data_IF_444171012316
#
_entry.id   IF_444171012316
#
_cell.length_a   1.000
_cell.length_b   1.000
_cell.length_c   1.000
_cell.angle_alpha   90.00
_cell.angle_beta   90.00
_cell.angle_gamma   90.00
#
_symmetry.space_group_name_H-M   'P 1'
#
loop_
_entity.id
_entity.type
_entity.pdbx_description
1 polymer ?
#
# COMPACT_ATOMS: atom_id res chain seq x y z
N UNK A 1 -25.84 -29.14 47.09
CA UNK A 1 -24.54 -28.87 46.46
C UNK A 1 -24.81 -27.97 45.33
N UNK A 2 -24.66 -26.51 45.61
CA UNK A 2 -25.11 -25.39 44.52
C UNK A 2 -23.36 -25.20 43.82
N UNK A 3 -23.44 -25.10 42.65
CA UNK A 3 -22.10 -25.23 42.05
C UNK A 3 -21.97 -23.39 42.01
N UNK A 4 -20.69 -22.88 42.46
CA UNK A 4 -20.40 -21.59 42.03
C UNK A 4 -20.08 -21.62 40.92
N UNK A 5 -20.80 -20.48 40.53
CA UNK A 5 -20.37 -19.60 38.92
C UNK A 5 -19.25 -19.20 39.38
N UNK A 6 -17.98 -19.54 38.73
CA UNK A 6 -17.00 -18.33 38.34
C UNK A 6 -16.95 -17.45 37.29
N UNK A 7 -17.37 -16.44 37.92
CA UNK A 7 -17.05 -14.61 37.30
C UNK A 7 -15.52 -14.61 36.79
N UNK A 8 -15.48 -14.96 35.61
CA UNK A 8 -14.07 -14.83 35.06
C UNK A 8 -14.17 -12.99 34.50
N UNK A 9 -13.11 -12.37 34.76
CA UNK A 9 -13.20 -11.13 34.31
C UNK A 9 -12.24 -10.85 33.24
N UNK A 10 -12.82 -11.05 31.86
CA UNK A 10 -12.23 -11.15 30.66
C UNK A 10 -11.45 -9.78 30.89
N UNK A 11 -9.75 -10.09 30.75
CA UNK A 11 -9.06 -8.70 30.54
C UNK A 11 -9.51 -7.96 29.16
N UNK A 12 -9.91 -6.87 29.24
CA UNK A 12 -10.15 -5.76 28.39
C UNK A 12 -9.32 -5.78 27.33
N UNK A 13 -10.11 -6.07 26.08
CA UNK A 13 -9.07 -5.77 25.01
C UNK A 13 -8.53 -4.68 24.62
N UNK A 14 -7.35 -4.63 25.04
CA UNK A 14 -7.01 -2.87 24.14
C UNK A 14 -7.23 -2.41 22.89
N UNK A 15 -8.20 -0.86 23.19
CA UNK A 15 -8.07 -0.57 21.66
C UNK A 15 -7.08 -0.64 20.84
N UNK A 16 -7.22 -0.31 19.84
CA UNK A 16 -5.97 -0.20 18.87
C UNK A 16 -5.68 1.71 18.64
N UNK A 17 -5.12 2.16 19.39
CA UNK A 17 -5.31 3.70 19.24
C UNK A 17 -5.12 4.36 20.95
N UNK A 18 -4.46 3.76 21.77
CA UNK A 18 -3.81 4.49 23.25
C UNK A 18 -3.11 4.15 23.79
N UNK A 19 -1.63 4.61 22.75
CA UNK A 19 0.05 4.62 23.63
C UNK A 19 0.20 6.08 23.49
N UNK A 20 -0.57 7.23 24.51
CA UNK A 20 0.01 8.41 24.70
C UNK A 20 0.43 9.16 24.15
N UNK A 21 -0.03 10.65 23.82
CA UNK A 21 -0.01 11.78 23.71
C UNK A 21 1.12 12.31 24.88
N UNK A 22 2.69 12.38 23.76
CA UNK A 22 3.16 13.63 24.39
C UNK A 22 4.40 13.61 23.59
N UNK A 23 4.92 12.32 23.09
CA UNK A 23 6.41 12.16 22.83
C UNK A 23 5.47 11.64 20.89
N UNK A 24 6.38 11.96 20.11
CA UNK A 24 5.59 11.83 18.67
C UNK A 24 5.43 10.11 18.74
N UNK A 25 4.99 9.77 17.18
CA UNK A 25 4.64 8.03 16.86
C UNK A 25 5.85 7.74 16.87
N UNK A 26 6.99 6.89 17.67
CA UNK A 26 7.99 5.82 17.13
C UNK A 26 7.63 4.82 16.36
N UNK A 27 8.40 4.97 15.58
CA UNK A 27 8.23 3.91 14.57
C UNK A 27 9.07 2.01 15.21
N UNK A 28 8.99 2.14 16.17
CA UNK A 28 9.20 0.94 17.12
C UNK A 28 8.01 0.66 17.73
N UNK A 29 7.43 1.91 18.08
CA UNK A 29 6.07 1.68 19.19
C UNK A 29 4.77 0.86 17.97
N UNK A 30 5.17 1.39 16.69
CA UNK A 30 4.07 0.91 15.49
C UNK A 30 4.61 0.02 15.27
N UNK A 31 5.76 -0.81 15.58
CA UNK A 31 6.01 -1.72 15.33
C UNK A 31 5.74 -3.44 16.43
N UNK A 32 5.88 -2.81 17.62
CA UNK A 32 5.29 -3.14 18.63
C UNK A 32 3.73 -3.39 18.55
N UNK A 33 3.20 -2.33 18.44
CA UNK A 33 1.72 -2.71 18.27
C UNK A 33 1.46 -3.89 17.09
N UNK A 34 1.70 -3.65 15.77
CA UNK A 34 1.72 -4.54 14.64
C UNK A 34 1.94 -5.87 14.96
N UNK A 35 2.88 -6.12 16.22
CA UNK A 35 3.35 -7.37 16.05
C UNK A 35 2.49 -8.35 17.24
N UNK A 36 2.01 -7.43 18.38
CA UNK A 36 0.55 -7.50 18.97
C UNK A 36 -0.65 -7.68 18.33
N UNK A 37 -0.90 -7.08 17.28
CA UNK A 37 -1.60 -7.54 16.27
C UNK A 37 -1.96 -8.98 15.42
N UNK A 38 -2.29 -9.92 15.21
CA UNK A 38 -2.17 -11.15 14.63
C UNK A 38 -2.49 -10.79 13.12
N UNK A 39 -3.27 -10.01 13.04
CA UNK A 39 -4.08 -9.61 11.30
C UNK A 39 -2.89 -8.54 10.90
N UNK A 40 -2.19 -8.02 11.58
CA UNK A 40 -1.02 -7.09 11.62
C UNK A 40 -0.21 -7.85 10.85
N UNK A 41 0.70 -8.42 11.82
CA UNK A 41 1.62 -9.52 11.84
C UNK A 41 1.72 -10.41 10.92
N UNK A 42 0.96 -10.60 10.13
CA UNK A 42 0.44 -11.77 8.83
C UNK A 42 0.37 -10.53 7.22
N UNK A 43 -0.29 -9.81 7.66
CA UNK A 43 -0.32 -8.79 6.49
C UNK A 43 1.37 -8.31 6.46
N UNK A 44 2.07 -7.88 7.23
CA UNK A 44 2.94 -7.35 7.69
C UNK A 44 4.37 -8.23 7.07
N UNK A 45 4.04 -9.97 6.85
CA UNK A 45 4.85 -10.77 6.68
C UNK A 45 4.23 -11.30 5.78
N UNK A 46 3.48 -10.93 5.06
CA UNK A 46 2.91 -11.15 3.76
C UNK A 46 3.56 -10.33 2.72
N UNK A 47 3.94 -8.82 3.46
CA UNK A 47 4.15 -7.78 2.53
C UNK A 47 6.01 -8.03 2.51
N UNK A 48 6.31 -8.35 3.62
CA UNK A 48 8.21 -8.70 3.25
C UNK A 48 8.01 -9.97 2.56
N UNK A 49 7.49 -10.60 2.58
CA UNK A 49 7.68 -12.23 1.95
C UNK A 49 7.81 -11.61 -0.02
N UNK A 50 6.63 -10.58 0.03
CA UNK A 50 6.23 -10.49 -1.48
C UNK A 50 7.53 -9.56 -1.93
N UNK A 51 7.80 -8.54 -1.31
CA UNK A 51 8.99 -7.63 -1.74
C UNK A 51 9.95 -7.39 -1.38
N UNK A 52 10.17 -7.98 -0.26
CA UNK A 52 12.03 -8.31 0.62
C UNK A 52 12.59 -9.45 0.45
N UNK A 53 11.99 -10.36 0.27
CA UNK A 53 12.19 -11.79 -0.11
C UNK A 53 13.35 -11.99 -1.05
N UNK A 54 14.59 -12.83 -0.77
CA UNK A 54 15.41 -13.12 -1.50
C UNK A 54 15.49 -13.63 -3.33
N UNK A 55 15.51 -12.71 -3.84
CA UNK A 55 15.75 -13.38 -5.98
C UNK A 55 16.12 -14.65 -5.50
N UNK A 56 15.19 -15.62 -6.28
CA UNK A 56 15.51 -16.76 -6.39
C UNK A 56 16.68 -16.73 -7.60
N UNK A 57 17.65 -17.71 -6.72
CA UNK A 57 19.71 -17.95 -7.76
C UNK A 57 18.92 -18.35 -9.39
N UNK A 58 19.53 -16.98 -9.84
CA UNK A 58 18.75 -17.06 -12.09
C UNK A 58 18.39 -15.80 -12.33
N UNK A 59 17.21 -15.61 -11.50
CA UNK A 59 16.27 -13.94 -11.63
C UNK A 59 17.66 -12.74 -11.65
N UNK A 60 18.36 -12.49 -12.33
CA UNK A 60 18.94 -11.20 -12.55
C UNK A 60 18.45 -10.16 -13.43
N UNK A 61 16.79 -10.36 -13.51
CA UNK A 61 16.09 -9.17 -14.24
C UNK A 61 16.43 -8.26 -13.42
N UNK A 62 16.66 -6.87 -14.35
CA UNK A 62 17.05 -4.94 -13.41
C UNK A 62 16.02 -4.77 -13.05
N UNK A 63 14.63 -5.23 -13.71
CA UNK A 63 13.21 -4.67 -12.98
C UNK A 63 13.42 -5.99 -12.01
N UNK A 64 12.28 -5.25 -10.90
CA UNK A 64 11.61 -6.00 -9.65
C UNK A 64 11.08 -7.00 -10.12
N UNK A 65 11.36 -7.72 -9.15
CA UNK A 65 10.38 -8.86 -9.34
C UNK A 65 9.04 -9.04 -9.36
N UNK A 66 8.32 -8.58 -10.21
CA UNK A 66 6.87 -8.88 -10.74
C UNK A 66 6.58 -10.67 -11.09
N UNK A 67 6.86 -11.43 -10.82
CA UNK A 67 5.77 -12.71 -11.05
C UNK A 67 4.80 -12.22 -11.75
N UNK A 68 5.00 -12.01 -13.68
CA UNK A 68 3.50 -11.95 -14.18
C UNK A 68 2.39 -12.31 -14.08
N UNK A 69 2.05 -11.61 -13.08
CA UNK A 69 0.23 -11.13 -13.17
C UNK A 69 -0.26 -9.72 -13.57
N UNK A 70 -0.73 -10.35 -14.76
CA UNK A 70 -2.06 -9.20 -15.52
C UNK A 70 -2.94 -9.08 -14.81
N UNK A 71 -2.77 -8.07 -13.72
CA UNK A 71 -3.80 -7.99 -12.92
C UNK A 71 -3.25 -6.82 -11.76
N UNK A 72 -2.03 -6.07 -11.45
CA UNK A 72 -1.34 -5.19 -10.56
C UNK A 72 -1.93 -3.78 -10.36
N UNK A 73 -3.43 -3.83 -10.30
CA UNK A 73 -3.13 -2.32 -10.10
C UNK A 73 -3.93 -2.08 -8.61
N UNK A 74 -3.52 -2.49 -7.73
CA UNK A 74 -3.31 -2.58 -6.65
C UNK A 74 -1.99 -2.29 -5.63
N UNK A 75 -1.94 -1.52 -4.93
CA UNK A 75 -0.80 -0.60 -4.44
C UNK A 75 -0.61 -2.08 -3.54
N UNK A 76 1.37 -2.63 -3.50
CA UNK A 76 1.63 -3.56 -2.58
C UNK A 76 1.46 -3.91 -1.39
N UNK A 77 1.58 -2.92 -0.37
CA UNK A 77 1.14 -2.49 0.78
C UNK A 77 -0.31 -2.27 1.18
N UNK A 78 -1.10 -2.26 0.20
CA UNK A 78 -2.35 -1.93 0.58
C UNK A 78 -3.26 -2.61 1.39
N UNK A 79 -2.76 -4.16 1.66
CA UNK A 79 -3.82 -4.91 2.64
C UNK A 79 -3.09 -4.54 3.79
N UNK A 80 -1.88 -3.37 4.63
CA UNK A 80 -1.55 -2.92 5.53
C UNK A 80 -2.35 -1.80 5.88
N UNK A 81 -3.56 -1.25 5.26
CA UNK A 81 -4.41 -0.11 5.45
C UNK A 81 -5.27 -0.49 6.81
N UNK A 82 -5.17 0.66 7.46
CA UNK A 82 -6.37 0.55 8.23
C UNK A 82 -5.47 -0.33 10.13
N UNK A 83 -4.02 -0.99 10.00
CA UNK A 83 -3.51 -1.35 10.84
C UNK A 83 -2.07 -0.05 11.34
N UNK A 84 -1.56 -0.61 12.74
CA UNK A 84 -0.92 0.01 13.39
C UNK A 84 0.27 0.51 12.44
N UNK A 85 1.06 -0.04 11.33
CA UNK A 85 1.94 0.05 10.21
C UNK A 85 1.11 0.58 9.19
N UNK A 86 0.47 1.18 8.95
CA UNK A 86 -0.21 1.72 7.42
C UNK A 86 0.87 2.90 6.76
N UNK A 87 1.06 2.28 5.70
CA UNK A 87 2.26 3.01 5.33
C UNK A 87 1.59 4.48 4.38
N UNK A 88 1.87 5.18 4.02
CA UNK A 88 1.56 6.60 3.02
C UNK A 88 3.12 6.92 2.63
N UNK A 89 2.73 7.52 1.41
CA UNK A 89 4.13 8.22 0.51
C UNK A 89 4.69 9.26 1.75
N UNK A 90 6.23 9.46 1.52
CA UNK A 90 6.78 10.46 1.82
C UNK A 90 6.91 11.96 0.99
N UNK A 91 6.57 11.45 0.16
CA UNK A 91 6.85 12.79 -0.96
C UNK A 91 6.06 12.33 -2.10
N UNK A 92 6.05 13.57 -3.12
CA UNK A 92 5.65 13.42 -4.72
C UNK A 92 6.00 13.26 -5.92
N UNK A 93 7.42 12.83 -5.42
CA UNK A 93 8.28 12.64 -6.32
C UNK A 93 8.97 11.30 -6.63
N UNK A 94 9.15 10.63 -5.37
CA UNK A 94 9.51 8.77 -5.24
C UNK A 94 8.08 7.85 -4.78
N UNK A 95 8.60 6.71 -4.93
CA UNK A 95 8.07 5.80 -4.58
C UNK A 95 7.71 5.51 -3.11
N UNK A 96 8.46 6.00 -2.05
CA UNK A 96 9.33 6.09 -1.00
C UNK A 96 7.86 6.00 -0.10
N UNK A 97 7.63 4.79 0.82
CA UNK A 97 6.45 4.90 1.66
C UNK A 97 6.89 4.76 3.33
N UNK A 98 6.38 5.14 4.19
CA UNK A 98 6.91 4.69 5.63
C UNK A 98 5.11 5.19 6.12
N UNK A 99 5.47 3.99 7.30
CA UNK A 99 4.23 4.04 8.54
C UNK A 99 4.15 5.78 9.03
N UNK A 100 3.23 5.89 9.03
CA UNK A 100 2.90 7.38 9.85
C UNK A 100 3.46 7.22 11.51
N UNK A 101 4.90 7.17 11.55
CA UNK A 101 5.71 6.97 12.52
C UNK A 101 7.60 7.93 12.43
N UNK A 102 8.20 8.72 13.54
CA UNK A 102 9.33 8.99 13.21
C UNK A 102 10.68 8.04 13.96
N UNK A 103 11.50 8.25 14.03
CA UNK A 103 12.75 8.00 14.88
C UNK A 103 13.30 8.38 15.70
N UNK A 104 13.12 10.28 15.63
CA UNK A 104 13.92 10.81 16.41
C UNK A 104 14.41 10.83 17.97
N UNK A 105 13.23 10.18 18.59
CA UNK A 105 13.57 9.99 19.95
C UNK A 105 13.49 8.35 20.43
N UNK A 106 14.23 7.65 19.55
CA UNK A 106 14.22 6.32 19.60
C UNK A 106 15.37 5.44 20.26
N UNK A 107 16.49 7.03 21.02
CA UNK A 107 17.38 6.64 21.99
C UNK A 107 18.23 5.50 21.44
N UNK A 108 18.05 4.32 22.83
CA UNK A 108 19.14 3.02 22.20
C UNK A 108 18.24 2.28 21.14
N UNK A 109 17.38 2.71 20.73
CA UNK A 109 16.10 1.50 19.77
C UNK A 109 16.34 2.34 18.52
N UNK A 110 17.50 3.28 17.96
CA UNK A 110 17.38 4.10 16.84
C UNK A 110 17.80 2.88 15.86
N UNK A 111 19.00 2.18 15.68
CA UNK A 111 18.97 1.12 14.93
C UNK A 111 18.33 0.57 14.32
N UNK A 112 17.34 -0.13 15.93
CA UNK A 112 15.81 -0.83 15.16
C UNK A 112 14.72 -0.12 14.41
N UNK A 113 14.63 0.73 15.05
CA UNK A 113 13.70 2.05 14.29
C UNK A 113 13.92 2.31 12.74
N UNK A 114 15.41 2.33 12.28
CA UNK A 114 15.20 2.90 11.39
C UNK A 114 15.47 1.35 10.80
N UNK A 115 16.39 0.08 11.31
CA UNK A 115 15.75 -1.33 10.04
C UNK A 115 14.25 -1.10 9.89
N UNK A 116 13.46 -1.07 10.78
CA UNK A 116 11.82 -1.57 10.77
C UNK A 116 11.53 -0.15 9.90
N UNK A 117 11.94 0.86 9.30
CA UNK A 117 11.25 2.03 8.85
C UNK A 117 11.94 1.80 7.52
N UNK A 118 12.76 1.21 7.03
CA UNK A 118 13.71 0.75 5.71
C UNK A 118 12.84 -0.46 5.31
N UNK A 119 12.21 -1.21 5.72
CA UNK A 119 11.06 -2.25 5.39
C UNK A 119 10.36 -1.40 4.07
N UNK A 120 10.24 -0.77 4.37
CA UNK A 120 8.96 0.69 3.75
C UNK A 120 9.95 1.47 2.76
N UNK A 121 10.67 2.27 3.07
CA UNK A 121 11.46 3.14 2.31
C UNK A 121 12.65 2.57 1.18
N UNK A 122 12.98 1.62 1.88
CA UNK A 122 14.29 0.85 0.57
C UNK A 122 13.60 -0.41 0.35
N UNK A 123 12.36 -0.28 -0.35
CA UNK A 123 11.72 -1.45 -0.85
C UNK A 123 12.03 -1.70 -2.51
N UNK A 124 12.47 -2.56 -2.93
CA UNK A 124 12.31 -2.77 -4.43
C UNK A 124 11.13 -3.15 -5.11
N UNK A 125 10.50 -3.56 -4.29
CA UNK A 125 9.11 -3.51 -5.02
C UNK A 125 8.47 -2.08 -5.47
N UNK A 126 8.50 -1.24 -5.00
CA UNK A 126 8.20 0.37 -4.88
C UNK A 126 9.24 1.06 -5.88
N UNK A 127 10.51 0.54 -5.83
CA UNK A 127 11.37 1.34 -6.79
C UNK A 127 11.11 1.52 -7.97
N UNK A 128 11.21 2.65 -8.81
CA UNK A 128 10.70 2.69 -10.10
C UNK A 128 9.59 2.87 -10.66
N UNK A 129 8.52 3.05 -9.53
CA UNK A 129 6.94 2.86 -10.18
C UNK A 129 6.82 3.87 -10.57
N UNK A 130 7.02 5.07 -9.68
CA UNK A 130 6.79 6.50 -10.23
C UNK A 130 7.61 6.95 -11.24
N UNK A 131 8.86 6.48 -11.59
CA UNK A 131 9.48 6.65 -12.29
C UNK A 131 8.90 5.89 -13.96
N UNK A 132 8.39 5.03 -13.93
CA UNK A 132 7.47 4.33 -14.94
C UNK A 132 6.64 5.11 -15.09
N UNK A 133 5.55 5.41 -14.17
CA UNK A 133 4.17 6.42 -14.14
C UNK A 133 4.92 7.62 -15.00
N UNK A 134 5.69 8.54 -14.68
CA UNK A 134 6.59 9.29 -15.18
C UNK A 134 6.66 9.46 -16.71
N UNK A 135 7.19 7.91 -16.98
CA UNK A 135 7.54 7.63 -18.36
C UNK A 135 6.55 7.59 -19.28
N UNK A 136 5.41 7.10 -18.46
CA UNK A 136 4.06 6.34 -19.21
C UNK A 136 3.24 7.57 -19.18
N UNK A 137 3.17 8.79 -18.79
CA UNK A 137 2.76 10.12 -18.54
C UNK A 137 3.11 10.95 -19.65
N UNK A 138 3.97 10.49 -20.67
CA UNK A 138 4.17 11.82 -21.60
C UNK A 138 2.98 11.06 -22.92
N UNK A 139 2.52 9.79 -23.31
CA UNK A 139 1.39 10.22 -24.21
C UNK A 139 0.12 9.97 -23.93
N UNK A 140 -0.59 10.30 -22.29
CA UNK A 140 -1.37 10.19 -22.02
C UNK A 140 -1.89 11.70 -21.53
N UNK A 141 -0.77 12.59 -21.25
CA UNK A 141 -1.72 13.79 -21.10
C UNK A 141 -0.64 14.83 -22.22
N UNK A 142 -0.44 14.32 -23.07
CA UNK A 142 0.08 15.05 -24.41
C UNK A 142 -1.49 15.27 -25.72
N UNK A 143 -2.20 14.28 -25.61
CA UNK A 143 -3.54 14.08 -25.98
C UNK A 143 -4.34 14.77 -25.38
N UNK A 144 -4.57 14.94 -23.99
CA UNK A 144 -5.30 15.80 -23.26
C UNK A 144 -5.05 17.27 -23.32
N UNK A 145 -3.92 17.92 -23.54
CA UNK A 145 -3.79 19.05 -23.64
C UNK A 145 -3.19 19.90 -25.01
N UNK A 146 -3.14 18.94 -25.90
CA UNK A 146 -2.72 19.62 -27.06
C UNK A 146 -4.25 19.62 -28.34
N UNK A 147 -5.00 20.77 -28.49
CA UNK A 147 -6.16 20.92 -28.65
C UNK A 147 -6.31 20.73 -30.60
N UNK A 148 -5.17 20.03 -30.60
CA UNK A 148 -4.94 20.07 -32.67
C UNK A 148 -4.43 18.61 -32.78
N UNK A 149 -4.21 17.57 -32.24
CA UNK A 149 -3.96 16.61 -32.97
C UNK A 149 -4.70 15.19 -32.70
N UNK A 150 -5.83 15.23 -32.83
CA UNK A 150 -6.62 13.66 -32.51
C UNK A 150 -6.95 13.52 -34.92
N UNK A 151 -6.19 12.48 -34.80
CA UNK A 151 -6.11 11.97 -35.76
C UNK A 151 -5.39 10.51 -35.75
N UNK A 152 -6.29 9.57 -34.69
CA UNK A 152 -5.88 7.77 -35.60
C UNK A 152 -5.76 6.92 -34.86
N UNK A 153 -5.81 6.86 -33.66
CA UNK A 153 -6.02 6.29 -32.66
C UNK A 153 -7.39 5.66 -31.60
N UNK A 154 -8.33 5.43 -32.33
CA UNK A 154 -9.87 4.80 -31.96
C UNK A 154 -9.31 3.22 -30.31
N UNK A 155 -9.18 4.43 -29.25
CA UNK A 155 -9.78 3.52 -28.12
C UNK A 155 -11.49 3.43 -28.36
N UNK A 156 -12.16 2.47 -27.76
CA UNK A 156 -13.29 1.98 -28.29
C UNK A 156 -13.95 3.08 -27.35
N UNK A 157 -14.54 4.21 -28.03
CA UNK A 157 -15.37 5.20 -27.03
C UNK A 157 -16.74 4.88 -27.13
N UNK A 158 -17.10 4.39 -26.44
CA UNK A 158 -18.62 4.03 -26.09
C UNK A 158 -19.43 5.60 -25.81
N UNK A 159 -19.82 6.20 -27.06
CA UNK A 159 -19.80 7.68 -26.68
C UNK A 159 -21.53 6.94 -26.07
N UNK A 160 -21.54 8.23 -25.33
CA UNK A 160 -22.87 8.34 -24.29
C UNK A 160 -24.03 8.77 -25.37
N UNK A 161 -23.77 9.11 -26.81
CA UNK A 161 -24.90 8.67 -27.43
C UNK A 161 -25.26 7.25 -28.58
N UNK A 162 -24.02 6.39 -28.14
CA UNK A 162 -23.98 5.32 -28.63
C UNK A 162 -24.82 4.24 -27.39
N UNK A 163 -24.49 4.43 -26.05
CA UNK A 163 -25.44 4.09 -25.03
C UNK A 163 -26.87 4.56 -25.25
N UNK A 164 -27.19 5.58 -25.17
CA UNK A 164 -29.11 6.92 -25.65
C UNK A 164 -29.34 5.73 -26.67
N UNK A 165 -28.50 5.48 -27.51
CA UNK A 165 -29.24 4.63 -29.05
C UNK A 165 -29.41 2.86 -28.81
N UNK A 166 -28.44 2.17 -27.69
CA UNK A 166 -28.80 1.00 -27.17
C UNK A 166 -29.91 0.93 -26.61
N UNK A 167 -29.99 2.22 -25.43
CA UNK A 167 -31.54 1.97 -24.02
C UNK A 167 -32.35 2.11 -25.30
N UNK A 168 -32.75 3.12 -26.02
CA UNK A 168 -34.27 3.73 -26.81
C UNK A 168 -34.15 2.51 -27.85
N UNK A 169 -33.54 2.17 -28.22
CA UNK A 169 -33.59 0.18 -28.93
C UNK A 169 -34.64 -0.24 -28.08
N UNK A 170 -34.34 -0.77 -27.25
CA UNK A 170 -34.25 -1.53 -26.17
C UNK A 170 -35.72 -1.58 -25.54
N UNK A 171 -36.35 -0.02 -25.91
CA UNK A 171 -37.31 0.35 -25.53
C UNK A 171 -38.48 0.38 -26.38
N UNK A 172 -38.11 0.19 -27.44
CA UNK A 172 -38.96 0.12 -28.70
C UNK A 172 -39.56 -1.67 -29.11
N UNK A 173 -38.85 -2.72 -28.10
CA UNK A 173 -39.49 -4.04 -28.53
C UNK A 173 -39.72 -4.22 -27.07
#
# INVERSE_FOLDING_TARGET
>A
MGRTKHGGLQPARPSPGSASSTGGNRCVDAAEACTADAQCQQLRSEYVARCLGRPAPGDRTPSGRSGRTRGAHHTPWGPLAGTAVTPNYLDNVSARVAPWCGCGDSGNRLEECEAFRQLFTRNPCLDGAMQAFNTLWPSILQDGLNPYQNTGHHCPQVSLLSILTALALQALL
#
